data_IF_373839342612
#
_entry.id   IF_373839342612
#
_cell.length_a   1.000
_cell.length_b   1.000
_cell.length_c   1.000
_cell.angle_alpha   90.00
_cell.angle_beta   90.00
_cell.angle_gamma   90.00
#
_symmetry.space_group_name_H-M   'P 1'
#
loop_
_entity.id
_entity.type
_entity.pdbx_description
1 polymer ?
#
# COMPACT_ATOMS: atom_id res chain seq x y z
N UNK A 1 -7.40 8.43 -17.14
CA UNK A 1 -6.30 7.30 -17.10
C UNK A 1 -4.78 7.82 -17.73
N UNK A 2 -5.04 8.50 -19.01
CA UNK A 2 -3.82 8.84 -19.97
C UNK A 2 -3.31 10.21 -19.26
N UNK A 3 -4.08 11.06 -18.96
CA UNK A 3 -3.70 12.59 -18.23
C UNK A 3 -3.40 12.20 -16.89
N UNK A 4 -3.25 11.01 -16.31
CA UNK A 4 -2.16 10.82 -14.57
C UNK A 4 -1.44 10.16 -15.22
N UNK A 5 -0.95 9.48 -16.29
CA UNK A 5 0.15 8.83 -16.44
C UNK A 5 1.33 9.61 -17.70
N UNK A 6 0.94 10.67 -17.61
CA UNK A 6 1.28 11.97 -17.69
C UNK A 6 2.05 12.74 -16.55
N UNK A 7 1.46 12.24 -15.73
CA UNK A 7 2.00 13.04 -14.17
C UNK A 7 2.39 11.69 -13.53
N UNK A 8 2.14 10.09 -14.27
CA UNK A 8 2.15 9.26 -12.94
C UNK A 8 3.54 8.26 -14.40
N UNK A 9 4.35 8.55 -14.46
CA UNK A 9 5.40 7.99 -15.40
C UNK A 9 5.54 6.28 -15.25
N UNK A 10 5.28 5.98 -14.32
CA UNK A 10 5.44 4.61 -13.56
C UNK A 10 3.99 3.71 -14.36
N UNK A 11 3.22 4.70 -14.49
CA UNK A 11 2.10 3.81 -14.80
C UNK A 11 1.70 3.29 -16.43
N UNK A 12 2.73 4.19 -17.29
CA UNK A 12 2.91 3.85 -18.55
C UNK A 12 3.27 2.40 -19.10
N UNK A 13 3.61 1.85 -18.97
CA UNK A 13 3.95 0.53 -18.94
C UNK A 13 2.64 -0.59 -18.80
N UNK A 14 1.51 -0.05 -18.19
CA UNK A 14 0.55 -1.22 -18.26
C UNK A 14 -0.65 -0.29 -18.87
N UNK A 15 -0.46 0.68 -19.41
CA UNK A 15 -1.99 1.66 -20.24
C UNK A 15 -2.10 0.91 -21.34
N UNK A 16 -1.21 0.45 -22.10
CA UNK A 16 -1.99 -0.55 -23.05
C UNK A 16 -2.61 -1.93 -22.80
N UNK A 17 -2.28 -2.09 -21.57
CA UNK A 17 -3.55 -3.71 -21.23
C UNK A 17 -4.07 -2.45 -20.44
N UNK A 18 -4.37 -1.73 -19.47
CA UNK A 18 -5.62 -0.82 -19.02
C UNK A 18 -6.32 -0.22 -19.90
N UNK A 19 -6.25 -0.52 -21.31
CA UNK A 19 -6.88 0.41 -22.64
C UNK A 19 -7.98 -1.33 -23.29
N UNK A 20 -7.08 -2.09 -23.29
CA UNK A 20 -8.08 -3.50 -23.77
C UNK A 20 -8.79 -4.39 -22.71
N UNK A 21 -8.13 -4.38 -21.12
CA UNK A 21 -8.74 -4.59 -20.44
C UNK A 21 -10.52 -4.07 -20.01
N UNK A 22 -11.30 -5.34 -19.76
CA UNK A 22 -12.52 -4.66 -19.16
C UNK A 22 -12.52 -5.10 -17.66
N UNK A 23 -13.16 -4.35 -16.53
CA UNK A 23 -13.34 -4.03 -15.30
C UNK A 23 -13.13 -5.39 -14.41
N UNK A 24 -14.30 -6.39 -15.29
CA UNK A 24 -14.34 -8.28 -14.73
C UNK A 24 -13.03 -8.78 -14.83
N UNK A 25 -12.13 -8.55 -15.62
CA UNK A 25 -10.61 -8.76 -15.92
C UNK A 25 -9.74 -8.09 -14.48
N UNK A 26 -9.94 -6.91 -14.42
CA UNK A 26 -9.43 -6.19 -13.23
C UNK A 26 -9.52 -6.60 -11.59
N UNK A 27 -11.03 -6.97 -11.76
CA UNK A 27 -11.57 -7.33 -10.37
C UNK A 27 -11.21 -8.61 -10.16
N UNK A 28 -11.17 -9.46 -11.37
CA UNK A 28 -10.72 -10.65 -10.91
C UNK A 28 -9.73 -11.09 -10.29
N UNK A 29 -8.63 -10.17 -11.26
CA UNK A 29 -7.41 -10.79 -10.39
C UNK A 29 -6.92 -9.90 -9.60
N UNK A 30 -7.51 -8.73 -9.13
CA UNK A 30 -7.51 -7.91 -7.74
C UNK A 30 -8.14 -9.05 -6.47
N UNK A 31 -9.40 -9.98 -6.86
CA UNK A 31 -9.42 -11.02 -5.83
C UNK A 31 -8.44 -12.05 -5.64
N UNK A 32 -8.15 -12.18 -6.55
CA UNK A 32 -7.19 -13.72 -6.72
C UNK A 32 -5.73 -12.80 -5.77
N UNK A 33 -5.04 -11.86 -6.16
CA UNK A 33 -4.14 -11.29 -5.59
C UNK A 33 -4.37 -10.86 -3.94
N UNK A 34 -5.33 -10.26 -3.88
CA UNK A 34 -5.40 -9.42 -2.31
C UNK A 34 -6.50 -10.41 -1.57
N UNK A 35 -7.52 -10.75 -1.73
CA UNK A 35 -8.89 -11.35 -1.45
C UNK A 35 -8.50 -12.78 -1.10
N UNK A 36 -7.90 -13.75 -1.91
CA UNK A 36 -7.41 -14.60 -1.95
C UNK A 36 -6.17 -15.14 -1.72
N UNK A 37 -5.35 -14.11 -1.19
CA UNK A 37 -3.86 -13.82 0.13
C UNK A 37 -2.64 -14.78 -1.27
N UNK A 38 -2.58 -14.57 -2.34
CA UNK A 38 -1.71 -14.60 -3.12
C UNK A 38 -0.23 -13.50 -2.70
N UNK A 39 -0.96 -12.00 -2.41
CA UNK A 39 0.36 -11.21 -2.54
C UNK A 39 -0.96 -10.31 -1.54
N UNK A 40 -1.30 -10.61 -0.24
CA UNK A 40 -1.87 -10.22 0.94
C UNK A 40 -1.34 -8.49 1.17
N UNK A 41 -2.17 -7.71 0.95
CA UNK A 41 -1.68 -6.58 1.28
C UNK A 41 -2.26 -5.78 2.57
N UNK A 42 -1.41 -6.10 3.53
CA UNK A 42 -2.15 -6.25 4.95
C UNK A 42 -0.56 -6.64 5.75
N UNK A 43 -0.46 -5.63 6.56
CA UNK A 43 1.18 -5.80 6.96
C UNK A 43 1.39 -6.97 8.03
N UNK A 44 0.75 -7.49 8.58
CA UNK A 44 0.55 -8.92 9.38
C UNK A 44 0.53 -10.13 8.51
N UNK A 45 0.84 -10.12 7.36
CA UNK A 45 0.63 -10.79 6.76
C UNK A 45 2.37 -10.95 6.01
N UNK A 46 3.11 -10.26 6.33
CA UNK A 46 4.28 -10.02 5.95
C UNK A 46 5.33 -9.73 7.37
N UNK A 47 4.86 -9.33 8.53
CA UNK A 47 5.34 -8.93 9.43
C UNK A 47 4.80 -9.16 10.88
N UNK A 48 4.88 -10.01 11.63
CA UNK A 48 5.23 -9.96 13.05
C UNK A 48 4.96 -8.73 14.08
N UNK A 49 5.33 -8.06 13.65
CA UNK A 49 5.19 -6.28 14.42
C UNK A 49 4.54 -5.36 14.07
N UNK A 50 3.06 -5.34 13.51
CA UNK A 50 2.07 -4.54 13.44
C UNK A 50 2.31 -3.41 13.91
N UNK A 51 1.75 -2.10 13.60
CA UNK A 51 2.38 -0.79 13.86
C UNK A 51 0.97 -0.42 14.61
N UNK A 52 1.04 -0.17 15.56
CA UNK A 52 0.37 0.48 17.10
C UNK A 52 0.43 -0.60 17.97
N UNK A 53 1.13 -2.13 17.84
CA UNK A 53 1.15 -3.36 18.53
C UNK A 53 -0.22 -3.87 18.63
N UNK A 54 -0.79 -3.56 16.87
CA UNK A 54 -1.68 -4.21 16.37
C UNK A 54 -2.96 -3.60 15.68
N UNK A 55 -4.08 -4.30 15.23
CA UNK A 55 -5.36 -4.01 14.85
C UNK A 55 -6.16 -3.25 15.39
N UNK A 56 -6.51 -3.71 16.71
CA UNK A 56 -7.13 -2.95 17.86
C UNK A 56 -6.64 -1.52 17.95
N UNK A 57 -5.49 -1.20 17.80
CA UNK A 57 -4.90 0.39 18.11
C UNK A 57 -4.34 0.65 16.77
N UNK A 58 -4.57 0.22 16.22
CA UNK A 58 -4.75 0.84 14.50
C UNK A 58 -6.18 1.52 14.04
N UNK A 59 -7.23 0.97 14.84
CA UNK A 59 -8.55 1.51 14.76
C UNK A 59 -8.71 2.73 15.50
N UNK A 60 -8.22 2.55 17.03
CA UNK A 60 -8.49 3.94 17.74
C UNK A 60 -7.32 4.97 16.88
N UNK A 61 -6.59 4.48 16.20
CA UNK A 61 -6.00 5.96 15.49
C UNK A 61 -6.70 6.39 14.10
N UNK A 62 -7.28 5.82 13.31
CA UNK A 62 -8.09 5.94 12.42
C UNK A 62 -9.02 6.62 12.77
N UNK A 63 -9.74 5.76 14.01
CA UNK A 63 -11.11 7.19 14.92
C UNK A 63 -11.12 8.05 15.57
N UNK A 64 -9.81 8.13 15.46
CA UNK A 64 -9.43 9.87 15.85
C UNK A 64 -9.17 10.47 14.58
N UNK A 65 -8.59 10.03 13.66
CA UNK A 65 -8.17 10.97 12.42
C UNK A 65 -9.61 10.64 11.76
N UNK A 66 -10.96 10.49 12.07
CA UNK A 66 -11.95 10.88 11.25
C UNK A 66 -12.00 9.79 9.95
N UNK A 67 -11.02 8.83 9.72
CA UNK A 67 -10.64 8.05 8.92
C UNK A 67 -11.92 6.51 8.95
N UNK A 68 -12.81 6.28 8.24
CA UNK A 68 -13.54 4.83 7.98
C UNK A 68 -12.63 3.90 7.57
N UNK A 69 -12.92 2.68 7.66
CA UNK A 69 -12.20 1.53 6.98
C UNK A 69 -12.52 1.29 5.84
N UNK A 70 -14.00 1.25 5.77
CA UNK A 70 -14.81 0.78 4.03
C UNK A 70 -14.29 -0.68 3.69
N UNK A 71 -15.00 -1.26 5.05
CA UNK A 71 -14.70 -2.91 4.78
C UNK A 71 -12.77 -3.18 4.83
N UNK A 72 -11.89 -2.83 4.93
CA UNK A 72 -10.79 -2.31 4.55
C UNK A 72 -9.88 -3.36 5.84
N UNK A 73 -9.53 -4.32 6.08
CA UNK A 73 -8.61 -4.38 6.80
C UNK A 73 -7.53 -3.02 7.88
N UNK A 74 -7.54 -3.13 9.01
CA UNK A 74 -7.25 -1.85 9.83
C UNK A 74 -5.33 -1.94 9.50
N UNK A 75 -4.32 -2.76 8.95
CA UNK A 75 -2.89 -2.94 9.02
C UNK A 75 -3.02 -3.21 7.55
N UNK A 76 -4.38 -2.92 6.89
CA UNK A 76 -4.10 -2.67 5.09
C UNK A 76 -3.14 -1.67 4.81
N UNK A 77 -2.38 -2.11 3.53
CA UNK A 77 -1.67 -0.73 3.00
C UNK A 77 -1.88 0.15 2.35
N UNK A 78 -3.36 0.31 1.87
CA UNK A 78 -4.06 1.36 1.87
C UNK A 78 -4.54 2.29 2.93
N UNK A 79 -4.51 1.41 3.84
CA UNK A 79 -5.39 2.52 5.64
C UNK A 79 -3.92 3.15 5.70
N UNK A 80 -2.90 2.58 5.90
CA UNK A 80 -1.62 2.73 6.45
C UNK A 80 -1.23 4.00 5.71
N UNK A 81 -1.27 4.20 4.29
CA UNK A 81 -1.10 5.21 3.70
C UNK A 81 -1.85 6.63 3.51
N UNK A 82 -3.61 5.54 4.06
CA UNK A 82 -4.39 7.20 4.46
C UNK A 82 -3.83 7.82 5.31
N UNK A 83 -3.62 7.12 6.52
CA UNK A 83 -3.33 7.35 7.50
C UNK A 83 -2.21 8.04 7.57
N UNK A 84 -0.86 8.06 6.99
CA UNK A 84 0.40 8.79 6.25
C UNK A 84 0.03 9.76 5.95
N UNK A 85 -0.72 10.30 4.71
CA UNK A 85 -1.38 11.39 4.11
C UNK A 85 -2.15 12.24 5.22
N UNK A 86 -2.84 11.76 6.03
CA UNK A 86 -3.90 12.99 7.15
C UNK A 86 -2.79 13.32 7.42
N UNK A 87 -1.92 12.36 8.57
CA UNK A 87 -1.02 12.91 9.58
C UNK A 87 -0.16 14.01 8.59
N UNK A 88 0.62 14.09 7.58
CA UNK A 88 1.24 14.94 6.49
C UNK A 88 0.67 15.76 6.32
N UNK A 89 -0.80 15.99 6.25
CA UNK A 89 -1.75 17.33 6.03
C UNK A 89 -2.04 17.62 7.34
N UNK A 90 -2.21 17.39 8.36
CA UNK A 90 -2.13 17.52 9.75
C UNK A 90 -1.08 19.07 10.03
N UNK A 91 0.13 18.20 9.85
CA UNK A 91 1.64 18.73 10.55
C UNK A 91 1.71 18.72 11.54
N UNK A 92 1.11 17.44 12.33
CA UNK A 92 1.24 17.58 13.61
C UNK A 92 2.63 17.15 14.26
N UNK A 93 3.71 17.99 14.77
CA UNK A 93 4.83 17.56 15.42
C UNK A 93 4.96 16.38 16.33
N UNK A 94 3.66 16.09 17.06
CA UNK A 94 4.04 15.51 18.97
C UNK A 94 3.20 14.37 18.72
N UNK A 95 2.30 13.81 17.22
CA UNK A 95 1.70 13.28 18.01
C UNK A 95 2.80 11.42 17.64
N UNK A 96 1.95 10.17 18.95
CA UNK A 96 2.70 9.09 19.63
C UNK A 96 3.23 8.28 18.21
N UNK A 97 2.83 8.00 17.37
CA UNK A 97 3.16 7.84 15.95
C UNK A 97 3.71 8.84 14.93
N UNK A 98 4.75 9.36 14.46
CA UNK A 98 5.52 9.99 14.02
C UNK A 98 4.95 9.46 12.31
N UNK A 99 4.96 10.64 11.53
CA UNK A 99 4.93 9.81 10.16
C UNK A 99 6.10 9.01 10.22
N UNK A 100 7.60 9.05 10.80
CA UNK A 100 9.12 8.87 10.48
C UNK A 100 8.29 7.27 11.05
N UNK A 101 8.15 7.47 12.46
CA UNK A 101 7.58 5.83 12.58
C UNK A 101 6.58 4.41 11.79
N UNK A 102 5.49 5.85 11.33
CA UNK A 102 4.76 5.28 10.59
C UNK A 102 5.26 4.51 8.91
N UNK A 103 6.28 5.29 8.69
CA UNK A 103 7.13 5.10 7.24
C UNK A 103 8.35 3.86 7.54
N UNK A 104 9.26 3.84 8.86
CA UNK A 104 9.43 2.98 9.11
C UNK A 104 9.19 1.95 9.24
N UNK A 105 7.77 1.65 10.05
CA UNK A 105 6.47 0.01 9.41
C UNK A 105 6.65 -0.50 8.08
N UNK A 106 5.78 0.48 7.39
CA UNK A 106 5.80 -0.09 5.92
C UNK A 106 7.35 -0.24 5.06
N UNK A 107 8.45 0.27 5.78
CA UNK A 107 9.53 0.18 5.30
C UNK A 107 10.08 -1.38 5.47
N UNK A 108 9.57 -2.24 6.47
CA UNK A 108 9.31 -3.16 7.65
C UNK A 108 9.37 -4.57 6.29
N UNK A 109 8.05 -4.25 5.98
CA UNK A 109 7.17 -5.27 5.19
C UNK A 109 6.76 -4.93 3.74
N UNK A 110 6.82 -3.67 3.14
CA UNK A 110 5.96 -3.14 1.94
C UNK A 110 6.96 -3.55 0.62
N UNK A 111 8.59 -3.59 0.85
CA UNK A 111 9.41 -4.52 -0.37
C UNK A 111 9.13 -5.83 -0.50
N UNK A 112 9.01 -6.67 0.45
CA UNK A 112 8.44 -7.72 0.15
C UNK A 112 6.95 -8.01 -0.30
N UNK A 113 6.07 -7.19 0.21
CA UNK A 113 4.68 -7.29 -0.64
C UNK A 113 4.90 -6.74 -1.89
N UNK A 114 5.75 -5.69 -2.21
CA UNK A 114 5.96 -5.47 -3.64
C UNK A 114 6.44 -6.46 -4.06
N UNK A 115 7.64 -7.17 -4.59
CA UNK A 115 8.28 -8.49 -5.17
C UNK A 115 7.11 -9.33 -5.00
N UNK A 116 6.48 -10.00 -4.37
CA UNK A 116 4.89 -10.72 -4.30
C UNK A 116 4.50 -10.14 -5.33
N UNK A 117 3.81 -9.17 -5.96
CA UNK A 117 3.12 -8.64 -6.73
C UNK A 117 3.88 -8.18 -7.80
N UNK A 118 5.23 -8.02 -8.12
CA UNK A 118 6.12 -8.32 -9.40
C UNK A 118 6.34 -9.61 -9.66
N UNK A 119 6.34 -10.53 -9.08
CA UNK A 119 6.30 -11.86 -9.11
C UNK A 119 4.91 -12.74 -9.47
N UNK A 120 3.74 -12.52 -8.71
CA UNK A 120 2.65 -13.05 -8.59
C UNK A 120 1.57 -12.41 -9.54
N UNK A 121 1.67 -11.32 -9.96
CA UNK A 121 0.97 -10.58 -10.91
C UNK A 121 0.91 -10.83 -12.57
N UNK A 122 -0.69 -11.26 -12.83
CA UNK A 122 -0.20 -11.52 -14.35
C UNK A 122 -0.87 -10.53 -14.95
N UNK A 123 -1.56 -9.27 -14.66
CA UNK A 123 -1.51 -8.07 -15.32
C UNK A 123 -0.43 -6.86 -14.91
N UNK A 124 -0.35 -5.99 -15.70
CA UNK A 124 0.87 -5.14 -16.21
C UNK A 124 0.96 -3.74 -15.02
N UNK A 125 -0.48 -3.93 -14.54
CA UNK A 125 -0.79 -2.42 -13.95
C UNK A 125 -0.52 -3.29 -12.17
N UNK A 126 -0.52 -4.27 -11.82
CA UNK A 126 -0.16 -4.78 -10.75
C UNK A 126 1.21 -5.13 -10.40
N UNK A 127 1.96 -5.07 -11.67
CA UNK A 127 3.63 -5.27 -11.72
C UNK A 127 3.65 -3.61 -12.17
N UNK A 128 3.86 -3.08 -12.48
CA UNK A 128 4.17 -1.58 -12.08
C UNK A 128 3.95 -0.85 -10.94
N UNK A 129 2.73 -1.22 -10.31
CA UNK A 129 2.51 -0.82 -8.94
C UNK A 129 3.95 -1.68 -7.76
N UNK A 130 3.81 -3.11 -8.37
CA UNK A 130 5.03 -3.55 -7.13
C UNK A 130 6.11 -2.93 -7.32
N UNK A 131 6.59 -2.65 -8.75
CA UNK A 131 7.93 -1.98 -8.91
C UNK A 131 8.42 -0.62 -8.31
N UNK A 132 6.71 0.40 -8.96
CA UNK A 132 7.10 1.32 -7.97
C UNK A 132 7.35 1.57 -6.20
N UNK A 133 6.39 0.87 -5.32
CA UNK A 133 6.41 0.54 -4.35
C UNK A 133 7.60 0.25 -3.81
N UNK A 134 8.37 -0.88 -4.68
CA UNK A 134 9.57 -1.05 -4.31
C UNK A 134 10.66 0.29 -3.83
N UNK A 135 10.57 0.90 -4.87
CA UNK A 135 11.50 2.01 -5.51
C UNK A 135 11.10 3.18 -4.51
N UNK A 136 9.71 3.22 -4.23
CA UNK A 136 9.84 3.90 -2.88
C UNK A 136 10.04 3.68 -1.38
N UNK A 137 10.14 2.35 -0.99
CA UNK A 137 10.17 1.71 0.45
C UNK A 137 12.03 1.30 0.28
N UNK A 138 12.54 1.21 -0.73
CA UNK A 138 13.73 0.13 -0.28
C UNK A 138 14.82 1.44 0.08
N UNK A 139 14.60 2.75 -0.13
CA UNK A 139 16.29 3.32 0.04
C UNK A 139 15.78 3.42 1.94
N UNK A 140 15.14 2.93 2.38
CA UNK A 140 15.23 2.32 4.02
C UNK A 140 15.74 1.63 4.77
N UNK A 141 16.03 0.54 3.71
CA UNK A 141 17.20 -0.44 4.31
C UNK A 141 18.47 -0.16 4.03
N UNK A 142 18.87 1.04 3.11
CA UNK A 142 20.08 1.93 3.62
C UNK A 142 20.72 2.44 4.32
N UNK A 143 19.23 3.04 5.33
CA UNK A 143 19.64 3.68 6.67
C UNK A 143 20.27 3.35 8.00
N UNK A 144 20.74 2.52 7.71
CA UNK A 144 21.50 1.77 9.52
C UNK A 144 22.93 2.50 9.31
#
# INVERSE_FOLDING_TARGET
MEEMADSWVWLKPALPELRMLGLPVLRHEYQRLFTEEECPARESAWSDQVMAGGTHNLLVLYRQAGIALQGRAPDSLAMQLIYAAWYLEQDLPNSPYGWRDLWEHLCGWVPQFARCLQEKAALEIYRALGQRLEELFTPCASGQ
#
